data_IF_893008912357
#
_entry.id   IF_893008912357
#
_cell.length_a   1.000
_cell.length_b   1.000
_cell.length_c   1.000
_cell.angle_alpha   90.00
_cell.angle_beta   90.00
_cell.angle_gamma   90.00
#
_symmetry.space_group_name_H-M   'P 1'
#
loop_
_entity.id
_entity.type
_entity.pdbx_description
1 polymer ?
#
# COMPACT_ATOMS: atom_id res chain seq x y z
N UNK A 1 -53.47 34.35 -71.18
CA UNK A 1 -54.61 33.34 -70.56
C UNK A 1 -53.25 32.97 -69.58
N UNK A 2 -53.63 32.78 -68.15
CA UNK A 2 -53.28 32.51 -67.03
C UNK A 2 -53.35 31.37 -66.97
N UNK A 3 -52.91 30.30 -65.98
CA UNK A 3 -51.91 30.67 -64.76
C UNK A 3 -50.50 30.24 -65.02
N UNK A 4 -49.76 30.17 -64.07
CA UNK A 4 -49.43 29.60 -62.89
C UNK A 4 -48.10 30.15 -62.15
N UNK A 5 -48.04 30.37 -60.53
CA UNK A 5 -46.99 30.75 -60.23
C UNK A 5 -46.60 29.51 -58.74
N UNK A 6 -45.38 29.16 -58.64
CA UNK A 6 -45.38 28.95 -57.17
C UNK A 6 -43.60 29.57 -57.33
N UNK A 7 -43.61 31.10 -56.30
CA UNK A 7 -43.40 30.15 -54.89
C UNK A 7 -41.50 30.50 -54.76
N UNK A 8 -40.61 31.27 -54.21
CA UNK A 8 -39.25 30.77 -54.23
C UNK A 8 -39.04 29.61 -53.55
N UNK A 9 -37.84 28.87 -53.81
CA UNK A 9 -36.91 27.83 -53.11
C UNK A 9 -36.85 28.09 -51.71
N UNK A 10 -37.46 27.46 -50.93
CA UNK A 10 -37.00 27.27 -49.44
C UNK A 10 -35.12 27.39 -49.52
N UNK A 11 -34.78 27.56 -47.96
CA UNK A 11 -33.01 27.41 -48.22
C UNK A 11 -32.32 26.29 -48.21
N UNK A 12 -31.80 26.11 -48.64
CA UNK A 12 -30.67 25.02 -48.99
C UNK A 12 -31.01 24.26 -47.28
N UNK A 13 -31.47 23.15 -47.00
CA UNK A 13 -31.05 22.65 -45.57
C UNK A 13 -30.02 22.26 -45.56
N UNK A 14 -28.69 22.55 -44.60
CA UNK A 14 -27.54 22.55 -44.22
C UNK A 14 -27.44 20.85 -43.92
N UNK A 15 -26.56 20.15 -44.72
CA UNK A 15 -26.43 19.11 -44.17
C UNK A 15 -25.78 18.68 -43.10
N UNK A 16 -26.66 18.03 -42.56
CA UNK A 16 -26.42 17.17 -41.10
C UNK A 16 -24.98 17.21 -40.55
N UNK A 17 -24.78 17.74 -39.43
CA UNK A 17 -22.98 17.38 -39.13
C UNK A 17 -23.17 15.97 -38.98
N UNK A 18 -21.88 15.69 -39.82
CA UNK A 18 -21.49 14.90 -39.70
C UNK A 18 -21.35 14.23 -38.11
N UNK A 19 -21.84 12.71 -37.65
CA UNK A 19 -21.07 12.60 -36.06
C UNK A 19 -19.64 12.90 -35.72
N UNK A 20 -19.35 13.58 -35.47
CA UNK A 20 -18.07 13.31 -35.02
C UNK A 20 -18.05 12.46 -33.64
N UNK A 21 -17.20 11.64 -34.39
CA UNK A 21 -16.52 10.77 -33.85
C UNK A 21 -16.78 10.75 -31.91
N UNK A 22 -17.34 10.13 -31.40
CA UNK A 22 -17.64 10.61 -29.89
C UNK A 22 -16.10 9.74 -29.45
N UNK A 23 -15.33 10.50 -29.27
CA UNK A 23 -13.66 10.18 -28.61
C UNK A 23 -13.83 10.26 -27.25
N UNK A 24 -14.67 9.63 -26.29
CA UNK A 24 -15.00 9.13 -25.15
C UNK A 24 -13.83 10.04 -24.52
N UNK A 25 -13.78 10.69 -24.21
CA UNK A 25 -13.07 11.76 -23.06
C UNK A 25 -11.74 10.38 -22.64
N UNK A 26 -10.91 10.01 -22.57
CA UNK A 26 -10.11 9.28 -21.92
C UNK A 26 -9.94 9.74 -20.52
N UNK A 27 -11.03 8.93 -19.91
CA UNK A 27 -11.24 9.21 -17.75
C UNK A 27 -10.31 9.68 -17.33
N UNK A 28 -9.83 11.26 -17.41
CA UNK A 28 -8.85 11.53 -16.79
C UNK A 28 -8.78 11.61 -15.33
N UNK A 29 -7.95 10.93 -14.72
CA UNK A 29 -7.37 10.10 -13.61
C UNK A 29 -7.19 11.34 -12.43
N UNK A 30 -8.50 11.79 -12.44
CA UNK A 30 -8.43 13.09 -10.78
C UNK A 30 -9.54 12.49 -10.03
N UNK A 31 -8.76 12.30 -9.10
CA UNK A 31 -9.53 11.93 -7.67
C UNK A 31 -8.67 12.12 -6.47
N UNK A 32 -9.01 12.23 -5.56
CA UNK A 32 -8.14 12.40 -4.32
C UNK A 32 -8.09 11.11 -3.68
N UNK A 33 -6.78 10.16 -3.83
CA UNK A 33 -7.00 9.02 -3.29
C UNK A 33 -7.33 8.45 -1.99
N UNK A 34 -8.28 9.35 -0.75
CA UNK A 34 -8.12 9.60 0.13
C UNK A 34 -9.82 9.63 0.03
N UNK A 35 -10.38 9.39 -0.94
CA UNK A 35 -12.12 9.39 -1.45
C UNK A 35 -12.37 8.26 -1.73
N UNK A 36 -13.53 7.34 -1.65
CA UNK A 36 -14.05 6.50 -2.21
C UNK A 36 -13.45 6.10 -4.19
N UNK A 37 -13.92 7.31 -4.60
CA UNK A 37 -14.03 7.38 -6.42
C UNK A 37 -12.51 7.81 -6.73
N UNK A 38 -11.77 8.34 -5.79
CA UNK A 38 -10.31 8.53 -5.64
C UNK A 38 -9.27 7.14 -5.63
N UNK A 39 -9.96 5.80 -4.87
CA UNK A 39 -9.51 4.89 -4.64
C UNK A 39 -9.74 3.86 -5.85
N UNK A 40 -10.88 4.05 -6.52
CA UNK A 40 -11.55 3.60 -7.58
C UNK A 40 -10.22 4.12 -8.75
N UNK A 41 -10.33 5.22 -8.98
CA UNK A 41 -9.67 5.66 -9.85
C UNK A 41 -8.03 5.01 -10.27
N UNK A 42 -7.50 4.10 -9.36
CA UNK A 42 -6.28 3.35 -8.95
C UNK A 42 -6.95 1.91 -9.72
N UNK A 43 -7.81 1.67 -10.03
CA UNK A 43 -8.35 0.62 -11.27
C UNK A 43 -7.82 0.82 -12.77
N UNK A 44 -8.14 2.19 -12.60
CA UNK A 44 -7.64 2.73 -14.51
C UNK A 44 -6.27 3.26 -13.89
N UNK A 45 -5.79 3.93 -13.19
CA UNK A 45 -4.02 3.98 -13.19
C UNK A 45 -3.00 3.16 -13.57
N UNK A 46 -1.95 3.30 -13.74
CA UNK A 46 -0.84 2.59 -13.44
C UNK A 46 0.09 2.76 -12.33
N UNK A 47 0.72 1.37 -11.85
CA UNK A 47 1.10 1.20 -10.53
C UNK A 47 2.19 2.31 -10.03
N UNK A 48 2.65 3.14 -11.26
CA UNK A 48 3.29 4.35 -10.84
C UNK A 48 2.67 5.31 -9.86
N UNK A 49 1.56 6.01 -10.16
CA UNK A 49 0.78 6.75 -9.32
C UNK A 49 0.85 5.90 -7.96
N UNK A 50 0.39 4.85 -7.61
CA UNK A 50 -0.05 4.15 -6.30
C UNK A 50 1.10 3.51 -5.70
N UNK A 51 2.30 3.36 -6.23
CA UNK A 51 3.50 3.67 -5.73
C UNK A 51 4.29 4.79 -5.19
N UNK A 52 3.85 5.38 -5.83
CA UNK A 52 3.73 7.30 -5.05
C UNK A 52 3.44 7.62 -4.29
N UNK A 53 2.09 7.61 -4.16
CA UNK A 53 1.40 7.68 -2.95
C UNK A 53 1.59 6.65 -1.74
N UNK A 54 2.07 5.53 -2.03
CA UNK A 54 2.40 4.30 -0.89
C UNK A 54 3.37 4.70 -0.50
N UNK A 55 4.95 5.20 -1.05
CA UNK A 55 6.02 5.18 -0.88
C UNK A 55 5.82 7.31 -0.07
N UNK A 56 5.04 7.85 -0.36
CA UNK A 56 4.75 9.25 0.47
C UNK A 56 4.23 8.93 1.92
N UNK A 57 3.19 8.29 2.01
CA UNK A 57 2.32 7.38 3.20
C UNK A 57 3.71 7.07 3.95
N UNK A 58 4.26 5.78 3.86
CA UNK A 58 5.71 5.08 4.13
C UNK A 58 6.65 5.43 4.66
N UNK A 59 6.60 6.70 3.84
CA UNK A 59 8.06 8.22 4.72
C UNK A 59 7.30 8.75 5.63
N UNK A 60 5.93 9.14 5.66
CA UNK A 60 5.01 9.79 7.18
C UNK A 60 5.39 8.39 7.89
N UNK A 61 4.73 7.51 8.02
CA UNK A 61 4.86 6.57 8.59
C UNK A 61 6.17 6.54 9.34
N UNK A 62 7.58 5.75 8.51
CA UNK A 62 8.60 5.90 9.12
C UNK A 62 9.37 6.91 9.19
N UNK A 63 9.07 8.47 9.16
CA UNK A 63 9.46 9.81 9.70
C UNK A 63 8.54 9.48 11.02
N UNK A 64 7.82 9.13 11.10
CA UNK A 64 6.88 9.48 12.55
C UNK A 64 7.66 7.84 13.58
N UNK A 65 7.78 6.91 13.19
CA UNK A 65 8.57 6.08 13.66
C UNK A 65 10.07 6.57 14.34
N UNK A 66 10.44 6.94 13.64
CA UNK A 66 12.21 7.53 13.79
C UNK A 66 12.02 8.59 14.74
N UNK A 67 10.97 9.46 14.40
CA UNK A 67 10.77 10.57 15.65
C UNK A 67 10.81 9.89 17.05
N UNK A 68 9.53 8.77 17.08
CA UNK A 68 9.59 8.11 18.25
C UNK A 68 10.40 7.45 19.25
N UNK A 69 11.24 6.54 18.04
CA UNK A 69 12.30 6.03 18.36
C UNK A 69 13.75 7.20 18.74
N UNK A 70 13.47 8.52 18.27
CA UNK A 70 14.86 9.13 18.33
C UNK A 70 14.66 10.54 20.19
N UNK A 71 13.01 10.25 20.06
CA UNK A 71 12.75 11.17 21.33
C UNK A 71 12.34 10.27 22.40
N UNK A 72 12.03 9.04 22.65
CA UNK A 72 11.46 8.35 23.93
C UNK A 72 12.13 7.15 23.58
N UNK A 73 13.36 6.46 23.03
CA UNK A 73 13.94 5.20 22.99
C UNK A 73 15.17 5.75 22.95
N UNK A 74 15.96 6.43 22.21
CA UNK A 74 17.50 6.60 22.12
C UNK A 74 17.60 7.79 23.72
N UNK A 75 17.22 8.68 23.92
CA UNK A 75 17.43 8.83 25.13
C UNK A 75 17.90 7.47 27.28
N UNK A 76 16.64 6.67 26.12
CA UNK A 76 16.77 5.46 27.69
C UNK A 76 17.92 4.85 27.39
N UNK A 77 18.66 4.66 25.78
CA UNK A 77 19.63 3.92 25.49
C UNK A 77 20.92 4.44 25.74
N UNK A 78 20.58 5.96 25.67
CA UNK A 78 21.63 6.95 26.18
C UNK A 78 22.01 7.06 27.46
N UNK A 79 21.19 6.83 28.36
CA UNK A 79 21.16 7.29 29.61
C UNK A 79 21.78 5.62 30.17
N UNK A 80 21.50 4.76 30.00
CA UNK A 80 22.22 3.33 30.08
C UNK A 80 23.43 3.05 29.56
N UNK A 81 23.57 3.43 28.57
CA UNK A 81 25.24 3.17 27.84
C UNK A 81 26.46 4.42 28.56
N UNK A 82 25.66 5.63 29.14
CA UNK A 82 26.20 6.38 29.98
C UNK A 82 26.33 6.21 31.49
N UNK A 83 25.79 5.69 32.27
CA UNK A 83 25.29 5.79 33.05
C UNK A 83 25.67 4.32 34.00
N UNK A 84 24.88 3.25 33.73
CA UNK A 84 25.05 2.07 33.93
C UNK A 84 25.75 1.16 33.67
N UNK A 85 26.39 1.28 32.06
CA UNK A 85 27.14 0.38 31.84
C UNK A 85 28.68 0.02 32.84
N UNK A 86 28.93 -0.76 33.14
CA UNK A 86 30.32 -0.98 34.04
C UNK A 86 31.61 -0.84 33.10
N UNK A 87 33.09 -0.75 33.98
CA UNK A 87 34.20 -0.22 33.29
C UNK A 87 34.26 -2.10 32.46
N UNK A 88 33.54 -2.89 33.15
CA UNK A 88 34.19 -4.40 32.82
C UNK A 88 33.00 -5.20 32.69
N UNK A 89 32.61 -5.05 31.01
CA UNK A 89 31.51 -6.36 31.09
C UNK A 89 31.31 -7.10 29.89
N UNK A 90 31.02 -8.12 29.76
CA UNK A 90 31.09 -8.73 28.28
C UNK A 90 29.99 -9.65 28.28
N UNK A 91 29.99 -10.37 27.37
CA UNK A 91 29.46 -11.48 26.84
C UNK A 91 30.87 -13.37 27.12
N UNK A 92 30.61 -13.79 27.79
CA UNK A 92 31.66 -14.94 27.53
C UNK A 92 31.33 -16.40 27.68
N UNK A 93 31.06 -17.13 26.80
CA UNK A 93 30.43 -18.11 25.94
C UNK A 93 29.24 -18.31 25.85
N UNK A 94 28.33 -17.18 25.45
CA UNK A 94 26.96 -16.79 25.70
C UNK A 94 26.33 -16.61 27.27
N UNK A 95 27.25 -16.14 28.32
CA UNK A 95 26.86 -15.66 29.67
C UNK A 95 27.16 -14.00 29.75
N UNK A 96 26.35 -12.98 30.17
CA UNK A 96 26.32 -11.69 30.48
C UNK A 96 27.14 -11.92 31.59
N UNK A 97 28.55 -11.73 31.92
CA UNK A 97 28.93 -11.02 32.75
C UNK A 97 28.70 -9.50 33.52
N UNK A 98 28.10 -9.21 34.23
CA UNK A 98 27.98 -8.35 35.40
C UNK A 98 28.61 -8.04 35.94
N UNK A 99 29.63 -7.13 36.61
CA UNK A 99 30.22 -6.75 37.93
C UNK A 99 29.13 -7.57 39.22
N UNK A 100 30.41 -8.10 40.24
CA UNK A 100 29.92 -9.57 41.07
C UNK A 100 28.56 -8.77 42.20
N UNK A 101 28.72 -7.12 42.30
CA UNK A 101 28.18 -6.35 42.96
C UNK A 101 26.42 -5.83 42.42
N UNK A 102 26.14 -6.52 41.20
CA UNK A 102 24.98 -5.82 39.92
C UNK A 102 23.68 -6.02 40.92
N UNK A 103 23.74 -4.48 41.64
CA UNK A 103 22.07 -3.95 41.41
C UNK A 103 21.00 -4.18 40.15
N UNK A 104 19.95 -4.95 40.60
CA UNK A 104 18.68 -4.55 39.42
C UNK A 104 19.12 -2.70 38.72
N UNK A 105 19.28 -3.07 37.67
CA UNK A 105 19.71 -1.65 36.95
C UNK A 105 18.02 -1.75 35.92
N UNK A 106 17.09 -0.64 36.24
CA UNK A 106 16.08 -0.57 35.65
C UNK A 106 16.40 1.12 34.87
N UNK A 107 16.37 1.27 33.64
CA UNK A 107 16.23 2.52 32.74
C UNK A 107 15.04 2.44 32.24
N UNK A 108 14.50 3.12 31.88
CA UNK A 108 13.32 3.25 31.09
C UNK A 108 12.21 4.72 31.16
N UNK A 109 11.33 4.94 30.10
CA UNK A 109 10.02 5.62 30.63
C UNK A 109 8.81 4.38 30.14
N UNK A 110 7.52 4.83 30.10
CA UNK A 110 6.60 4.50 29.66
C UNK A 110 6.19 4.04 28.47
N UNK A 111 7.17 4.02 27.13
CA UNK A 111 7.51 3.82 26.11
C UNK A 111 8.60 2.54 26.01
N UNK A 112 9.63 2.46 26.58
CA UNK A 112 10.69 1.48 26.42
C UNK A 112 11.29 1.53 27.91
N UNK A 113 11.49 0.36 28.43
CA UNK A 113 12.28 0.20 29.61
C UNK A 113 13.82 -0.81 28.96
N UNK A 114 14.74 -0.50 29.93
CA UNK A 114 15.59 -1.28 29.66
C UNK A 114 16.02 -1.67 31.38
N UNK A 115 15.90 -3.19 31.63
CA UNK A 115 16.13 -3.81 32.98
C UNK A 115 17.35 -4.82 32.60
N UNK A 116 18.51 -4.89 33.70
CA UNK A 116 19.23 -5.71 33.85
C UNK A 116 19.39 -6.36 35.44
N UNK A 117 18.82 -8.01 35.02
CA UNK A 117 18.85 -8.50 36.35
C UNK A 117 19.90 -9.76 36.06
N UNK A 118 21.11 -9.86 36.72
CA UNK A 118 21.43 -10.75 36.00
C UNK A 118 21.51 -12.06 37.42
N UNK A 119 20.34 -11.99 38.34
CA UNK A 119 20.02 -13.16 39.54
C UNK A 119 19.11 -13.27 39.39
N UNK A 120 17.91 -13.05 38.65
CA UNK A 120 16.45 -13.35 37.86
C UNK A 120 15.65 -13.18 38.96
N UNK A 121 15.95 -11.94 40.49
CA UNK A 121 15.32 -12.55 41.78
C UNK A 121 14.30 -11.44 41.58
N UNK A 122 14.07 -10.71 40.71
CA UNK A 122 13.03 -9.71 40.84
C UNK A 122 11.70 -9.94 39.72
N UNK A 123 10.62 -10.55 39.85
CA UNK A 123 8.91 -11.10 38.92
C UNK A 123 8.68 -9.76 39.60
N UNK A 124 8.60 -8.52 38.61
CA UNK A 124 8.07 -7.63 38.13
C UNK A 124 7.82 -7.37 36.49
N UNK A 125 6.34 -6.97 36.94
CA UNK A 125 5.59 -6.95 35.39
C UNK A 125 5.82 -6.11 34.57
N UNK A 126 5.33 -5.53 33.20
CA UNK A 126 5.17 -5.38 32.27
C UNK A 126 5.53 -3.68 32.95
N UNK A 127 6.53 -2.88 32.76
CA UNK A 127 6.42 -1.80 33.45
C UNK A 127 6.80 -0.59 32.29
N UNK A 128 6.67 -0.90 31.11
CA UNK A 128 6.26 -0.01 30.49
C UNK A 128 6.28 -0.43 28.78
N UNK A 129 5.68 -0.23 27.73
CA UNK A 129 5.34 -0.32 26.70
C UNK A 129 6.08 -1.28 25.88
N UNK A 130 6.97 -1.35 25.60
CA UNK A 130 7.88 -2.04 25.79
C UNK A 130 9.59 -2.39 26.28
N UNK A 131 10.03 -3.58 27.48
CA UNK A 131 10.17 -4.28 28.01
C UNK A 131 11.67 -5.21 27.30
N UNK A 132 12.86 -4.49 27.40
CA UNK A 132 13.83 -5.69 27.59
C UNK A 132 14.72 -5.78 28.83
N UNK A 133 14.79 -6.79 28.77
CA UNK A 133 15.80 -7.65 30.39
C UNK A 133 16.52 -8.29 30.06
N UNK A 134 17.87 -8.02 30.33
CA UNK A 134 19.26 -8.40 30.23
C UNK A 134 19.27 -9.44 31.53
N UNK A 135 19.26 -11.11 30.89
CA UNK A 135 19.45 -11.43 32.23
C UNK A 135 21.32 -12.38 32.03
N UNK A 136 21.82 -13.39 33.36
CA UNK A 136 23.03 -13.63 32.88
C UNK A 136 23.23 -14.61 31.37
N UNK A 137 21.92 -15.49 31.19
CA UNK A 137 22.01 -16.43 30.23
C UNK A 137 21.63 -16.28 28.75
N UNK A 138 20.33 -15.22 29.38
CA UNK A 138 19.45 -14.82 28.09
C UNK A 138 18.99 -13.38 27.95
N UNK A 139 18.21 -12.74 26.97
CA UNK A 139 17.88 -11.69 26.92
C UNK A 139 15.74 -12.36 26.83
N UNK A 140 15.64 -11.12 27.39
CA UNK A 140 13.99 -11.25 27.29
C UNK A 140 12.80 -10.28 26.61
N UNK A 141 12.62 -9.88 25.58
CA UNK A 141 12.01 -8.85 24.87
C UNK A 141 10.33 -9.49 25.53
N UNK A 142 9.81 -8.31 26.29
CA UNK A 142 8.27 -7.97 27.00
C UNK A 142 8.02 -7.12 26.41
N UNK A 143 6.43 -7.20 25.77
CA UNK A 143 5.91 -6.51 25.03
C UNK A 143 4.44 -6.91 25.14
N UNK A 144 3.07 -6.03 24.83
CA UNK A 144 1.91 -6.22 25.37
C UNK A 144 1.34 -7.67 24.73
N UNK A 145 1.98 -8.28 23.64
CA UNK A 145 1.08 -9.31 22.74
C UNK A 145 1.89 -10.57 23.60
N UNK A 146 2.71 -10.37 24.82
CA UNK A 146 3.75 -11.31 25.28
C UNK A 146 5.20 -11.67 25.50
N UNK A 147 6.10 -12.72 25.71
CA UNK A 147 7.05 -12.58 26.14
C UNK A 147 8.12 -13.45 25.64
N UNK A 148 9.28 -12.84 25.01
CA UNK A 148 10.06 -13.86 23.78
C UNK A 148 11.57 -13.56 24.39
N UNK A 149 12.35 -14.86 24.79
CA UNK A 149 13.84 -15.33 25.49
C UNK A 149 14.21 -15.54 24.39
N UNK A 150 15.71 -14.82 23.95
CA UNK A 150 16.69 -14.99 23.03
C UNK A 150 17.58 -15.49 23.67
N UNK A 151 18.74 -16.69 23.86
CA UNK A 151 19.76 -17.01 24.13
C UNK A 151 20.95 -15.97 23.49
N UNK A 152 21.89 -15.94 23.95
CA UNK A 152 22.86 -14.90 23.72
C UNK A 152 23.76 -16.12 23.09
N UNK A 153 24.28 -15.15 21.26
CA UNK A 153 24.94 -15.82 20.87
C UNK A 153 26.43 -15.99 21.46
N UNK A 154 26.67 -17.58 20.70
CA UNK A 154 27.66 -18.57 21.22
C UNK A 154 28.72 -17.46 20.80
N UNK A 155 29.82 -16.98 21.69
CA UNK A 155 30.93 -15.91 21.79
C UNK A 155 31.30 -15.43 22.75
N UNK A 156 32.46 -15.10 23.18
CA UNK A 156 32.91 -13.66 23.97
C UNK A 156 33.29 -12.50 23.04
N UNK A 157 32.31 -11.94 23.20
CA UNK A 157 32.46 -10.24 23.27
C UNK A 157 32.46 -9.64 24.95
N UNK A 158 33.97 -8.83 24.40
CA UNK A 158 34.05 -7.95 25.72
C UNK A 158 33.27 -6.54 25.02
N UNK A 159 32.35 -6.48 25.94
CA UNK A 159 31.57 -4.50 26.05
C UNK A 159 31.93 -4.25 27.58
N UNK A 160 33.19 -3.45 26.83
CA UNK A 160 33.58 -2.43 28.37
C UNK A 160 32.93 -0.72 27.76
N UNK A 161 32.32 0.07 28.43
CA UNK A 161 32.21 1.50 28.67
C UNK A 161 32.87 2.03 27.59
N UNK A 162 34.52 1.63 27.46
CA UNK A 162 35.30 2.39 26.41
C UNK A 162 34.68 1.95 25.17
N UNK A 163 34.66 0.98 24.75
CA UNK A 163 34.03 0.55 23.50
C UNK A 163 32.45 0.64 23.43
N UNK A 164 31.25 0.60 24.36
CA UNK A 164 29.91 0.51 23.94
C UNK A 164 29.77 1.75 24.07
N UNK A 165 29.96 3.56 24.28
CA UNK A 165 29.80 4.44 23.99
C UNK A 165 30.02 4.99 22.86
N UNK A 166 31.38 4.99 22.32
CA UNK A 166 31.77 5.14 20.71
C UNK A 166 31.18 4.23 19.91
N UNK A 167 30.52 2.59 19.71
CA UNK A 167 29.98 2.08 19.21
C UNK A 167 28.27 2.36 18.89
N UNK A 168 27.53 3.33 20.11
CA UNK A 168 26.29 2.98 19.87
C UNK A 168 26.64 4.78 19.33
N UNK A 169 27.00 5.92 19.83
CA UNK A 169 27.32 6.92 19.26
C UNK A 169 27.32 7.36 17.43
N UNK A 170 28.44 6.21 17.21
CA UNK A 170 28.71 5.85 15.93
C UNK A 170 27.64 5.43 14.89
N UNK A 171 26.43 4.30 15.70
CA UNK A 171 25.99 3.79 15.26
C UNK A 171 24.13 4.10 15.11
N UNK A 172 23.90 4.96 16.45
CA UNK A 172 22.84 5.67 16.68
C UNK A 172 22.15 5.89 15.14
N UNK A 173 22.04 6.92 14.83
CA UNK A 173 21.77 7.30 13.64
C UNK A 173 21.19 6.22 12.26
N UNK A 174 22.16 5.60 12.20
CA UNK A 174 21.61 4.41 10.64
C UNK A 174 20.33 3.22 11.93
N UNK A 175 20.90 2.74 13.49
CA UNK A 175 19.83 2.12 13.81
C UNK A 175 18.60 2.65 14.12
N UNK A 176 18.08 4.01 14.08
CA UNK A 176 17.18 4.71 13.80
C UNK A 176 16.28 4.83 12.92
N UNK A 177 17.42 5.08 11.86
CA UNK A 177 16.91 5.33 10.37
C UNK A 177 16.74 3.87 10.12
N UNK A 178 17.29 2.75 10.48
CA UNK A 178 16.87 1.33 10.16
C UNK A 178 15.35 1.23 10.74
N UNK A 179 15.27 2.01 11.66
CA UNK A 179 13.51 1.51 12.03
C UNK A 179 12.74 2.40 11.69
N UNK A 180 13.02 3.45 11.14
CA UNK A 180 12.05 3.86 10.28
C UNK A 180 11.79 3.88 8.81
N UNK A 181 12.85 3.31 8.22
CA UNK A 181 12.84 2.57 7.01
C UNK A 181 12.04 1.51 6.72
N UNK A 182 12.56 0.59 8.02
CA UNK A 182 12.10 -0.75 8.22
C UNK A 182 10.55 -0.70 8.13
N UNK A 183 9.64 -0.07 8.63
CA UNK A 183 8.02 0.65 9.76
C UNK A 183 7.69 1.09 8.42
N UNK A 184 8.35 1.97 7.26
CA UNK A 184 7.80 2.17 6.14
C UNK A 184 7.96 1.05 5.06
N UNK A 185 8.65 0.04 5.01
CA UNK A 185 9.13 -0.91 4.35
C UNK A 185 7.99 -2.00 4.41
N UNK A 186 7.60 -2.26 5.89
CA UNK A 186 6.61 -3.14 6.32
C UNK A 186 5.16 -2.86 6.09
N UNK A 187 5.41 -1.65 6.30
CA UNK A 187 4.15 -0.66 5.86
C UNK A 187 3.45 -0.70 4.49
N UNK A 188 4.74 -0.80 3.60
CA UNK A 188 4.24 -1.12 2.01
C UNK A 188 3.65 -2.48 1.73
N UNK A 189 4.61 -3.31 2.45
CA UNK A 189 4.52 -5.00 1.81
C UNK A 189 3.31 -5.71 2.84
N UNK A 190 3.10 -5.01 3.60
CA UNK A 190 1.45 -5.16 4.74
C UNK A 190 0.60 -4.63 3.81
N UNK A 191 0.42 -3.71 3.00
CA UNK A 191 -0.58 -2.99 1.72
C UNK A 191 -0.75 -3.63 0.87
N UNK A 192 0.76 -4.09 0.15
CA UNK A 192 0.52 -5.51 -1.14
C UNK A 192 -0.44 -6.45 -0.87
N UNK A 193 0.07 -7.22 0.65
CA UNK A 193 -0.43 -8.11 1.13
C UNK A 193 -1.87 -8.24 1.27
N UNK A 194 -2.60 -6.98 2.14
CA UNK A 194 -3.85 -6.57 2.07
C UNK A 194 -4.69 -6.68 0.82
N UNK A 195 -4.15 -5.95 -0.45
CA UNK A 195 -4.49 -5.55 -1.50
C UNK A 195 -4.65 -7.05 -1.88
N UNK A 196 -3.70 -7.82 -1.87
CA UNK A 196 -3.45 -9.25 -2.78
C UNK A 196 -4.78 -10.26 -1.80
N UNK A 197 -4.79 -10.13 -0.43
CA UNK A 197 -5.93 -10.94 0.79
C UNK A 197 -7.34 -10.11 -0.06
N UNK A 198 -7.46 -9.44 -0.21
CA UNK A 198 -8.69 -8.27 -0.74
C UNK A 198 -9.34 -8.04 -2.32
N UNK A 199 -8.30 -8.61 -3.35
CA UNK A 199 -8.49 -8.63 -4.56
C UNK A 199 -9.30 -9.83 -4.64
N UNK A 200 -9.65 -10.95 -4.49
CA UNK A 200 -10.24 -12.02 -4.46
C UNK A 200 -11.67 -11.91 -3.93
N UNK A 201 -12.10 -11.18 -2.83
CA UNK A 201 -13.29 -10.89 -2.76
C UNK A 201 -14.09 -10.04 -3.75
N UNK A 202 -13.14 -8.99 -3.35
CA UNK A 202 -13.39 -7.92 -4.50
C UNK A 202 -13.69 -8.10 -5.90
N UNK A 203 -12.92 -9.00 -6.01
CA UNK A 203 -13.36 -9.79 -7.83
C UNK A 203 -14.58 -10.01 -8.00
N UNK A 204 -14.74 -11.30 -7.03
CA UNK A 204 -16.01 -11.45 -6.91
C UNK A 204 -17.29 -10.89 -6.79
N UNK A 205 -17.04 -9.34 -6.28
CA UNK A 205 -18.57 -8.48 -6.23
C UNK A 205 -18.73 -8.28 -7.44
N UNK A 206 -17.14 -7.78 -7.85
CA UNK A 206 -16.77 -6.81 -9.08
C UNK A 206 -17.71 -7.56 -10.37
N UNK A 207 -17.52 -8.78 -10.63
CA UNK A 207 -18.33 -9.70 -11.23
C UNK A 207 -19.31 -9.75 -11.53
N UNK A 208 -20.18 -9.64 -10.21
CA UNK A 208 -21.32 -9.74 -9.97
C UNK A 208 -22.34 -8.55 -10.42
N UNK A 209 -21.26 -7.41 -10.73
CA UNK A 209 -21.90 -6.07 -10.85
C UNK A 209 -21.80 -5.67 -12.20
N UNK A 210 -21.00 -6.58 -12.86
CA UNK A 210 -20.85 -6.31 -14.44
C UNK A 210 -19.91 -5.19 -14.40
N UNK A 211 -18.91 -4.80 -13.41
CA UNK A 211 -17.70 -4.03 -13.61
C UNK A 211 -16.40 -4.72 -13.84
N UNK A 212 -15.24 -3.87 -14.32
CA UNK A 212 -13.95 -4.33 -14.32
C UNK A 212 -13.91 -5.34 -13.07
N UNK A 213 -13.00 -6.47 -13.52
CA UNK A 213 -13.04 -7.75 -12.71
C UNK A 213 -11.39 -7.98 -13.02
N UNK A 214 -10.86 -7.87 -13.92
CA UNK A 214 -9.54 -8.16 -14.33
C UNK A 214 -8.68 -8.19 -12.73
N UNK A 215 -7.79 -8.94 -13.00
CA UNK A 215 -7.02 -9.18 -11.79
C UNK A 215 -6.19 -8.08 -10.94
N UNK A 216 -5.34 -7.16 -12.02
CA UNK A 216 -4.38 -6.51 -11.89
C UNK A 216 -5.11 -5.39 -11.23
N UNK A 217 -6.32 -4.49 -12.52
CA UNK A 217 -7.15 -3.25 -11.83
C UNK A 217 -7.72 -3.29 -10.50
N UNK A 218 -8.32 -4.60 -10.13
CA UNK A 218 -8.84 -4.74 -8.67
C UNK A 218 -7.60 -5.11 -7.70
N UNK A 219 -6.57 -5.33 -7.90
CA UNK A 219 -5.61 -5.66 -6.79
C UNK A 219 -4.94 -4.18 -6.41
N UNK A 220 -4.65 -3.06 -7.49
CA UNK A 220 -4.39 -2.03 -7.72
C UNK A 220 -5.45 -1.49 -6.80
N UNK A 221 -6.23 -1.20 -6.82
CA UNK A 221 -7.74 -0.76 -6.12
C UNK A 221 -7.92 -1.08 -4.77
N UNK A 222 -7.64 -2.33 -4.50
CA UNK A 222 -7.55 -2.80 -3.20
C UNK A 222 -6.63 -2.96 -2.56
N UNK A 223 -5.28 -2.45 -3.01
CA UNK A 223 -4.00 -2.16 -2.22
C UNK A 223 -4.06 -0.73 -1.85
N UNK A 224 -4.65 0.09 -2.71
CA UNK A 224 -4.91 1.68 -2.62
C UNK A 224 -5.90 1.81 -1.77
N UNK A 225 -6.80 1.12 -1.46
CA UNK A 225 -8.05 1.34 0.12
C UNK A 225 -6.96 1.28 1.01
N UNK A 226 -6.03 0.85 1.24
CA UNK A 226 -5.30 0.92 2.39
C UNK A 226 -5.11 1.99 3.05
N UNK A 227 -4.07 3.32 1.83
CA UNK A 227 -4.06 4.80 1.91
C UNK A 227 -4.28 5.68 3.27
N UNK A 228 -5.80 5.43 3.22
CA UNK A 228 -6.60 5.95 4.38
C UNK A 228 -6.45 5.69 5.42
N UNK A 229 -6.37 4.14 5.67
CA UNK A 229 -6.26 3.26 6.95
C UNK A 229 -4.68 4.07 7.52
N UNK A 230 -3.77 4.01 6.48
CA UNK A 230 -2.28 3.96 6.36
C UNK A 230 -2.11 5.82 7.18
N UNK A 231 -3.12 6.15 6.92
CA UNK A 231 -3.26 7.99 7.46
C UNK A 231 -3.41 8.03 8.54
N UNK A 232 -4.75 7.45 9.16
CA UNK A 232 -5.26 7.65 10.30
C UNK A 232 -4.20 6.58 11.42
N UNK A 233 -3.29 5.33 11.06
CA UNK A 233 -2.37 4.75 11.61
C UNK A 233 -0.76 5.91 11.96
N UNK A 234 -0.88 6.86 11.21
CA UNK A 234 0.39 7.25 10.94
C UNK A 234 -0.40 8.48 11.97
N UNK A 235 -0.98 8.71 11.97
CA UNK A 235 -2.20 10.29 13.10
C UNK A 235 -1.75 9.40 14.75
N UNK A 236 -2.54 8.39 14.58
CA UNK A 236 -2.48 7.37 15.60
C UNK A 236 -1.34 7.03 16.21
N UNK A 237 -0.15 6.71 15.68
CA UNK A 237 1.43 6.80 16.48
C UNK A 237 1.81 8.33 16.10
N UNK A 238 1.50 9.17 15.57
CA UNK A 238 1.90 10.71 16.16
C UNK A 238 1.27 10.64 17.35
N UNK A 239 0.23 10.54 17.70
CA UNK A 239 -0.92 10.96 18.97
C UNK A 239 -0.12 10.15 19.93
N UNK A 240 0.44 8.75 19.63
CA UNK A 240 0.91 8.12 20.78
C UNK A 240 2.66 9.09 21.06
N UNK A 241 3.41 9.05 20.32
CA UNK A 241 4.39 9.71 20.64
C UNK A 241 4.84 10.64 21.51
N UNK A 242 2.77 11.60 21.37
CA UNK A 242 2.79 13.32 22.15
C UNK A 242 2.20 12.70 23.51
N UNK A 243 2.00 11.00 24.00
CA UNK A 243 1.11 10.56 25.32
C UNK A 243 0.15 10.27 25.31
N UNK A 244 -0.41 9.32 23.76
CA UNK A 244 -1.65 8.77 23.99
C UNK A 244 -1.07 7.69 24.55
N UNK A 245 -1.74 6.51 25.15
CA UNK A 245 -1.70 5.03 25.92
C UNK A 245 -1.50 4.26 24.89
N UNK A 246 -0.89 3.33 24.71
CA UNK A 246 -0.76 2.22 24.16
C UNK A 246 -1.93 1.37 23.56
N UNK A 247 -2.89 1.64 24.50
CA UNK A 247 -3.72 1.08 24.17
C UNK A 247 -4.88 1.56 23.21
N UNK A 248 -4.14 3.07 23.16
CA UNK A 248 -5.01 3.47 22.54
C UNK A 248 -4.64 3.10 20.66
N UNK A 249 -3.19 3.06 20.87
CA UNK A 249 -2.04 3.17 19.01
C UNK A 249 -3.38 1.22 18.94
N UNK A 250 -3.53 0.58 19.99
CA UNK A 250 -3.80 -0.55 19.46
C UNK A 250 -5.11 -0.74 19.02
N UNK A 251 -6.09 0.54 19.62
CA UNK A 251 -7.49 -0.16 18.97
C UNK A 251 -7.56 0.66 17.55
N UNK A 252 -6.21 2.01 17.35
CA UNK A 252 -6.25 2.34 15.72
C UNK A 252 -5.52 1.12 15.04
N UNK A 253 -5.12 0.08 14.75
CA UNK A 253 -4.74 -0.78 14.39
C UNK A 253 -6.15 -1.20 13.72
N UNK A 254 -6.89 -2.07 14.70
CA UNK A 254 -7.92 -2.44 13.34
C UNK A 254 -8.68 -1.63 12.92
N UNK A 255 -9.17 -0.25 13.62
CA UNK A 255 -9.74 0.83 12.95
C UNK A 255 -9.09 1.16 11.55
N UNK A 256 -7.89 1.10 11.23
CA UNK A 256 -7.56 1.47 10.38
C UNK A 256 -7.64 -0.02 8.67
N UNK A 257 -7.62 -0.98 9.57
CA UNK A 257 -8.21 -2.52 8.86
C UNK A 257 -9.33 -2.24 8.11
N UNK A 258 -10.62 -1.64 9.11
CA UNK A 258 -11.75 -1.45 9.32
C UNK A 258 -12.03 -0.34 7.97
N UNK A 259 -11.45 0.64 8.29
CA UNK A 259 -11.61 1.80 7.13
C UNK A 259 -10.64 1.05 5.68
N UNK A 260 -9.73 1.34 5.49
CA UNK A 260 -9.22 0.11 4.31
C UNK A 260 -9.84 -1.06 3.56
N UNK A 261 -10.45 -1.88 4.30
CA UNK A 261 -11.76 -2.86 4.23
C UNK A 261 -13.10 -2.07 3.15
N UNK A 262 -13.28 -0.85 4.14
CA UNK A 262 -14.80 -0.09 4.19
C UNK A 262 -14.69 0.66 2.69
N UNK A 263 -13.23 1.05 2.45
CA UNK A 263 -12.75 1.95 1.80
C UNK A 263 -12.73 0.50 0.51
N UNK A 264 -12.08 -0.44 0.31
CA UNK A 264 -12.18 -1.46 -0.69
C UNK A 264 -13.34 -2.38 -1.56
N UNK A 265 -14.30 -2.07 -0.30
CA UNK A 265 -15.83 -2.07 -0.51
C UNK A 265 -16.65 -1.47 -1.19
N UNK A 266 -16.24 0.01 -0.76
CA UNK A 266 -17.00 1.15 -1.21
C UNK A 266 -16.23 1.77 -2.76
N UNK A 267 -15.25 1.16 -3.48
CA UNK A 267 -14.76 1.14 -4.43
C UNK A 267 -14.98 0.36 -5.75
N UNK A 268 -15.46 -0.65 -4.76
CA UNK A 268 -16.08 -1.45 -6.27
C UNK A 268 -17.20 -1.38 -6.73
N UNK A 269 -18.08 -0.22 -6.43
CA UNK A 269 -19.12 0.05 -6.44
C UNK A 269 -18.84 1.22 -7.54
N UNK A 270 -17.58 1.82 -7.02
CA UNK A 270 -17.48 2.97 -7.87
C UNK A 270 -16.44 2.58 -9.39
N UNK A 271 -15.98 1.01 -9.60
CA UNK A 271 -15.20 0.49 -10.55
C UNK A 271 -15.41 0.82 -12.30
N UNK A 272 -14.79 1.17 -13.14
CA UNK A 272 -15.84 1.29 -14.34
C UNK A 272 -16.55 -0.08 -14.81
N UNK A 273 -17.82 0.35 -15.64
CA UNK A 273 -18.75 -0.77 -15.78
C UNK A 273 -17.89 -1.68 -16.92
N UNK A 274 -17.75 -2.58 -17.05
CA UNK A 274 -17.22 -3.76 -18.31
C UNK A 274 -18.15 -3.29 -18.92
N UNK A 275 -17.70 -2.70 -20.23
CA UNK A 275 -17.95 -2.96 -21.55
C UNK A 275 -18.33 -4.75 -21.90
N UNK A 276 -19.38 -5.28 -21.72
CA UNK A 276 -19.47 -6.30 -22.68
C UNK A 276 -19.63 -5.40 -23.87
N UNK A 277 -18.93 -5.68 -24.76
CA UNK A 277 -18.44 -6.44 -26.09
C UNK A 277 -19.32 -7.85 -25.75
N UNK A 278 -20.60 -7.51 -25.75
CA UNK A 278 -21.34 -9.03 -26.32
C UNK A 278 -21.49 -8.10 -27.70
N UNK A 279 -20.33 -8.74 -28.52
CA UNK A 279 -20.42 -8.19 -30.09
C UNK A 279 -21.91 -9.27 -30.47
N UNK A 280 -22.75 -7.97 -30.50
CA UNK A 280 -23.74 -8.46 -30.95
C UNK A 280 -24.23 -10.32 -32.01
N UNK A 281 -24.60 -11.42 -31.66
CA UNK A 281 -24.02 -12.41 -32.01
C UNK A 281 -25.61 -12.29 -33.09
N UNK A 282 -26.36 -11.41 -33.42
CA UNK A 282 -27.44 -11.02 -34.25
C UNK A 282 -27.28 -9.61 -34.87
N UNK A 283 -26.22 -8.92 -34.82
CA UNK A 283 -25.64 -7.41 -35.66
C UNK A 283 -25.48 -7.86 -36.94
N UNK A 284 -26.51 -8.37 -37.37
CA UNK A 284 -27.20 -8.69 -39.38
C UNK A 284 -26.79 -7.36 -39.98
N UNK A 285 -25.44 -7.56 -40.59
CA UNK A 285 -25.53 -6.96 -42.27
C UNK A 285 -25.81 -5.86 -42.25
N UNK A 286 -24.54 -4.58 -42.36
CA UNK A 286 -24.46 -3.63 -43.44
C UNK A 286 -22.95 -3.41 -43.33
N UNK A 287 -21.98 -4.00 -44.25
CA UNK A 287 -22.53 -4.11 -45.90
C UNK A 287 -21.06 -3.03 -45.81
N UNK A 288 -20.06 -3.78 -46.06
CA UNK A 288 -18.63 -3.66 -46.69
C UNK A 288 -18.22 -4.60 -47.77
N UNK A 289 -18.96 -4.20 -48.96
CA UNK A 289 -18.21 -5.30 -50.05
C UNK A 289 -16.91 -4.09 -50.09
N UNK A 290 -16.16 -4.98 -49.68
CA UNK A 290 -14.79 -4.91 -50.45
C UNK A 290 -14.55 -4.15 -52.28
N UNK A 291 -15.13 -3.01 -52.42
CA UNK A 291 -14.30 -2.67 -53.85
C UNK A 291 -13.13 -2.93 -54.09
N UNK A 292 -12.58 -4.22 -54.88
CA UNK A 292 -11.24 -4.67 -55.14
C UNK A 292 -10.96 -4.88 -56.76
N UNK A 293 -10.34 -3.35 -56.63
CA UNK A 293 -9.61 -2.50 -57.56
C UNK A 293 -9.74 -3.58 -58.78
N UNK A 294 -9.59 -2.96 -60.10
CA UNK A 294 -9.55 -3.85 -61.54
C UNK A 294 -8.06 -4.28 -61.24
N UNK A 295 -7.42 -5.42 -61.54
CA UNK A 295 -6.96 -5.95 -62.40
C UNK A 295 -6.64 -7.28 -62.85
N UNK A 296 -6.75 -8.38 -63.66
CA UNK A 296 -6.40 -9.37 -64.61
C UNK A 296 -6.67 -10.61 -64.02
N UNK A 297 -7.59 -11.04 -65.18
CA UNK A 297 -8.02 -12.23 -65.47
C UNK A 297 -9.04 -12.61 -66.21
N UNK A 298 -8.47 -12.50 -68.17
CA UNK A 298 -9.82 -12.90 -69.27
C UNK A 298 -9.98 -14.47 -68.98
N UNK A 299 -11.56 -15.17 -68.67
CA UNK A 299 -11.92 -15.91 -68.83
C UNK A 299 -13.20 -16.02 -68.72
N UNK A 300 -13.94 -16.80 -70.02
CA UNK A 300 -14.71 -16.68 -70.60
C UNK A 300 -15.85 -17.39 -69.71
N UNK A 301 -17.19 -16.47 -69.68
CA UNK A 301 -18.76 -16.36 -69.55
C UNK A 301 -19.21 -17.26 -70.42
N UNK A 302 -19.69 -18.87 -70.07
CA UNK A 302 -20.30 -19.88 -70.84
C UNK A 302 -21.82 -20.04 -71.00
N UNK A 303 -22.40 -18.42 -70.52
CA UNK A 303 -23.37 -18.77 -70.43
C UNK A 303 -24.66 -17.64 -71.31
N UNK A 304 -23.81 -16.80 -72.24
CA UNK A 304 -24.24 -15.62 -73.34
C UNK A 304 -25.01 -16.42 -74.36
N UNK A 305 -26.20 -16.60 -73.88
CA UNK A 305 -27.04 -17.37 -74.70
C UNK A 305 -27.32 -16.47 -75.43
N UNK A 306 -27.10 -16.50 -77.15
CA UNK A 306 -27.71 -15.83 -78.48
C UNK A 306 -28.83 -15.58 -78.34
N UNK A 307 -29.99 -14.59 -78.64
CA UNK A 307 -31.00 -14.27 -79.37
C UNK A 307 -31.53 -12.93 -79.37
N UNK A 308 -31.79 -12.25 -80.40
CA UNK A 308 -31.74 -11.56 -81.38
C UNK A 308 -32.39 -10.02 -81.29
N UNK A 309 -31.50 -9.03 -82.18
CA UNK A 309 -32.03 -7.92 -82.42
C UNK A 309 -32.86 -8.29 -83.89
N UNK A 310 -34.18 -7.24 -83.65
CA UNK A 310 -35.49 -7.14 -84.41
C UNK A 310 -34.33 -5.72 -85.59
N UNK A 311 -34.88 -6.38 -86.21
CA UNK A 311 -34.31 -5.28 -87.90
C UNK A 311 -35.10 -6.38 -89.09
#
# INVERSE_FOLDING_TARGET
MNPDTPQPDAPREEGAPIPEEANEPAVEPAGFPFTPGGVASFAVTGWGRLLKWQFITALALGGTLLLLAAQHWAPVIDRFVHQHFPEQTGLNAGRLIWPADGQLVTVGNSYFVLRVDPQHDSEIGLTGDVQVELTREDWTLRWVFGEQAFEYAPGTVELDRATAVPWWGSRRPFILLAVGAGGGLLLLLGALLFGGLAAWPMKAVASYLNRESALGPVWRTATAATLPGIVLLTMGLLCYAIGLPLMGLLAVLPLCLLLSGGYAFLAVFQLPKSEDTAADPFGEGAGEEEETDETAGRGDNPFAADEPEDG
#
